data_IF_105690823880
#
_entry.id   IF_105690823880
#
_cell.length_a   1.000
_cell.length_b   1.000
_cell.length_c   1.000
_cell.angle_alpha   90.00
_cell.angle_beta   90.00
_cell.angle_gamma   90.00
#
_symmetry.space_group_name_H-M   'P 1'
#
loop_
_entity.id
_entity.type
_entity.pdbx_description
1 polymer ?
#
# COMPACT_ATOMS: atom_id res chain seq x y z
N UNK A 1 -18.16 2.83 -4.69
CA UNK A 1 -18.17 2.59 -2.76
C UNK A 1 -16.71 1.82 -2.97
N UNK A 2 -16.04 2.07 -1.27
CA UNK A 2 -14.57 1.54 -1.18
C UNK A 2 -14.72 0.43 -0.60
N UNK A 3 -14.35 -1.07 -0.98
CA UNK A 3 -14.69 -2.00 -0.23
C UNK A 3 -13.48 -2.01 1.21
N UNK A 4 -13.92 -2.47 1.79
CA UNK A 4 -13.28 -3.02 2.63
C UNK A 4 -13.27 -4.96 2.58
N UNK A 5 -11.83 -5.31 2.16
CA UNK A 5 -12.10 -7.01 2.23
C UNK A 5 -11.31 -7.63 3.20
N UNK A 6 -11.58 -8.75 3.64
CA UNK A 6 -10.49 -8.98 4.73
C UNK A 6 -10.13 -10.73 4.21
N UNK A 7 -9.06 -10.84 4.03
CA UNK A 7 -8.56 -11.58 3.54
C UNK A 7 -7.55 -13.20 4.77
N UNK A 8 -7.82 -13.90 5.03
CA UNK A 8 -7.47 -14.92 5.71
C UNK A 8 -6.89 -16.01 5.53
N UNK A 9 -6.27 -15.61 4.73
CA UNK A 9 -4.42 -16.65 4.17
C UNK A 9 -3.75 -15.82 2.91
N UNK A 10 -2.44 -16.82 2.88
CA UNK A 10 -1.33 -16.13 1.72
C UNK A 10 -2.14 -16.14 0.55
N UNK A 11 -2.82 -17.53 0.45
CA UNK A 11 -3.39 -17.81 -1.11
C UNK A 11 -4.49 -16.74 -1.52
N UNK A 12 -5.14 -16.34 -0.92
CA UNK A 12 -6.02 -15.32 -1.09
C UNK A 12 -5.73 -13.95 -1.39
N UNK A 13 -4.58 -13.73 -0.55
CA UNK A 13 -3.53 -12.94 -1.13
C UNK A 13 -2.79 -12.90 -2.87
N UNK A 14 -2.52 -13.55 -2.47
CA UNK A 14 -1.62 -14.29 -4.23
C UNK A 14 -3.19 -14.37 -5.33
N UNK A 15 -3.93 -15.04 -4.99
CA UNK A 15 -5.18 -14.78 -5.61
C UNK A 15 -5.51 -13.36 -6.32
N UNK A 16 -5.63 -12.60 -5.38
CA UNK A 16 -6.20 -11.27 -5.36
C UNK A 16 -5.41 -10.40 -6.35
N UNK A 17 -3.59 -10.45 -6.38
CA UNK A 17 -2.67 -9.78 -6.76
C UNK A 17 -2.81 -10.33 -8.03
N UNK A 18 -2.98 -11.43 -8.88
CA UNK A 18 -3.05 -12.10 -10.04
C UNK A 18 -4.43 -11.62 -10.76
N UNK A 19 -5.12 -11.19 -10.39
CA UNK A 19 -6.18 -10.01 -10.81
C UNK A 19 -6.07 -9.38 -11.32
N UNK A 20 -5.16 -7.98 -11.17
CA UNK A 20 -4.16 -7.34 -11.37
C UNK A 20 -2.86 -7.35 -12.03
N UNK A 21 -2.06 -8.75 -12.28
CA UNK A 21 -0.68 -9.00 -12.70
C UNK A 21 -0.73 -8.43 -13.93
N UNK A 22 -0.66 -7.45 -14.65
CA UNK A 22 -0.64 -6.73 -16.12
C UNK A 22 -0.55 -5.77 -15.96
N UNK A 23 -0.78 -4.68 -14.61
CA UNK A 23 -1.49 -3.01 -14.80
C UNK A 23 -0.58 -1.89 -14.25
N UNK A 24 0.25 -2.37 -13.63
CA UNK A 24 2.07 -1.80 -13.42
C UNK A 24 2.44 -1.74 -14.44
N UNK A 25 2.02 -0.49 -15.52
CA UNK A 25 3.00 0.13 -16.55
C UNK A 25 4.06 -0.21 -15.88
N UNK A 26 5.56 -0.45 -17.18
CA UNK A 26 7.23 -0.19 -17.23
C UNK A 26 7.51 1.34 -16.14
N UNK A 27 6.30 2.15 -16.20
CA UNK A 27 6.53 3.33 -15.34
C UNK A 27 6.51 4.02 -13.85
N UNK A 28 6.17 2.44 -13.34
CA UNK A 28 6.09 2.31 -11.87
C UNK A 28 7.21 1.42 -11.23
N UNK A 29 8.15 1.72 -10.33
CA UNK A 29 8.96 1.30 -9.91
C UNK A 29 8.21 0.71 -8.30
N UNK A 30 8.33 -0.68 -7.89
CA UNK A 30 8.47 -1.33 -6.70
C UNK A 30 9.17 -0.64 -5.77
N UNK A 31 10.00 -0.27 -5.85
CA UNK A 31 11.00 0.17 -4.97
C UNK A 31 10.91 1.99 -4.56
N UNK A 32 10.08 2.87 -5.17
CA UNK A 32 9.72 3.55 -5.55
C UNK A 32 8.54 4.23 -4.88
N UNK A 33 8.33 5.44 -3.88
CA UNK A 33 6.89 5.95 -3.47
C UNK A 33 6.82 7.04 -4.48
N UNK A 34 5.71 7.56 -4.36
CA UNK A 34 4.82 8.47 -5.32
C UNK A 34 4.20 9.21 -4.47
N UNK A 35 3.72 10.87 -4.94
CA UNK A 35 3.17 11.16 -4.33
C UNK A 35 1.64 11.64 -5.20
N UNK A 36 0.79 11.73 -4.20
CA UNK A 36 -1.14 11.42 -5.23
C UNK A 36 -1.86 12.63 -4.47
N UNK A 37 -3.16 12.30 -4.62
CA UNK A 37 -4.10 13.38 -4.66
C UNK A 37 -4.90 12.64 -3.52
N UNK A 38 -5.79 13.07 -2.46
CA UNK A 38 -6.42 12.38 -1.37
C UNK A 38 -7.45 11.84 -2.08
N UNK A 39 -8.01 12.06 -3.35
CA UNK A 39 -9.40 11.40 -4.24
C UNK A 39 -8.61 10.19 -4.89
N UNK A 40 -7.41 10.07 -5.09
CA UNK A 40 -6.45 8.73 -5.58
C UNK A 40 -6.76 7.71 -4.47
N UNK A 41 -6.38 8.37 -3.07
CA UNK A 41 -6.55 6.88 -2.03
C UNK A 41 -7.60 6.82 -1.49
N UNK A 42 -8.92 7.74 -1.49
CA UNK A 42 -9.69 7.51 -1.33
C UNK A 42 -11.09 6.46 -1.45
N UNK A 43 -10.20 6.31 -3.19
CA UNK A 43 -11.20 5.69 -4.18
C UNK A 43 -10.95 4.19 -4.33
N UNK A 44 -9.74 3.67 -3.64
CA UNK A 44 -8.79 2.70 -3.37
C UNK A 44 -9.89 1.26 -2.41
N UNK A 45 -9.42 0.34 -3.22
CA UNK A 45 -10.59 -1.18 -2.12
C UNK A 45 -9.83 -1.29 -1.14
N UNK A 46 -9.82 -1.34 0.43
CA UNK A 46 -8.86 -2.02 1.19
C UNK A 46 -8.68 -3.46 1.59
N UNK A 47 -7.54 -3.54 1.23
CA UNK A 47 -7.70 -5.29 1.84
C UNK A 47 -6.72 -5.90 2.68
N UNK A 48 -7.43 -6.05 3.64
CA UNK A 48 -6.80 -6.04 5.07
C UNK A 48 -6.61 -7.85 5.36
N UNK A 49 -5.34 -7.94 5.60
CA UNK A 49 -4.26 -9.31 5.92
C UNK A 49 -4.44 -10.13 7.52
N UNK A 50 -6.14 -10.42 7.66
CA UNK A 50 -6.31 -10.97 8.85
C UNK A 50 -6.08 -12.59 8.85
N UNK A 51 -4.64 -12.65 9.17
CA UNK A 51 -4.07 -13.92 9.68
C UNK A 51 -2.32 -13.76 10.08
N UNK A 52 -1.29 -14.57 10.46
CA UNK A 52 -0.66 -14.96 10.69
C UNK A 52 0.84 -14.63 9.53
N UNK A 53 1.53 -14.09 9.11
CA UNK A 53 2.57 -13.43 10.48
C UNK A 53 1.85 -12.16 10.43
N UNK A 54 0.85 -11.53 9.68
CA UNK A 54 0.13 -9.92 9.24
C UNK A 54 -0.34 -9.47 10.35
N UNK A 55 -0.72 -10.24 11.46
CA UNK A 55 -1.51 -9.71 12.23
C UNK A 55 -0.54 -9.21 13.67
N UNK A 56 0.40 -9.88 14.31
CA UNK A 56 1.80 -10.20 14.69
C UNK A 56 2.60 -8.82 13.96
N UNK A 57 2.35 -8.50 12.92
CA UNK A 57 3.31 -7.52 12.28
C UNK A 57 2.58 -5.89 12.39
N UNK A 58 1.16 -5.99 12.28
CA UNK A 58 0.57 -5.01 12.73
C UNK A 58 0.81 -4.09 14.34
N UNK A 59 0.82 -5.79 15.30
CA UNK A 59 1.12 -5.11 16.60
C UNK A 59 2.17 -4.62 16.79
N UNK A 60 2.91 -5.46 16.45
CA UNK A 60 4.51 -4.76 16.55
C UNK A 60 4.81 -3.81 15.83
N UNK A 61 4.01 -3.08 15.04
CA UNK A 61 4.35 -1.55 14.66
C UNK A 61 3.44 -0.39 15.06
N UNK A 62 2.71 -1.20 16.01
CA UNK A 62 1.44 0.06 16.67
C UNK A 62 -0.16 0.31 15.73
N UNK A 63 0.02 -0.69 14.59
CA UNK A 63 -0.79 -0.59 13.59
C UNK A 63 -2.40 -1.59 14.40
N UNK A 64 -3.25 -0.91 13.91
CA UNK A 64 -4.58 -1.84 14.32
C UNK A 64 -4.58 -2.88 13.41
N UNK A 65 -4.53 -3.06 12.14
CA UNK A 65 -4.42 -4.24 11.14
C UNK A 65 -3.18 -3.89 10.26
N UNK A 66 -3.04 -4.85 9.27
CA UNK A 66 -2.20 -5.21 8.11
C UNK A 66 -2.87 -4.91 6.86
N UNK A 67 -2.54 -4.19 5.62
CA UNK A 67 -3.10 -4.35 4.62
C UNK A 67 -2.60 -3.70 3.25
N UNK A 68 -3.41 -3.73 2.36
CA UNK A 68 -2.99 -2.84 1.27
C UNK A 68 -4.05 -2.10 0.67
N UNK A 69 -4.20 -0.93 -0.38
CA UNK A 69 -4.94 -0.48 -1.05
C UNK A 69 -4.91 -0.69 -2.67
N UNK A 70 -6.18 -1.67 -3.39
CA UNK A 70 -5.88 -1.58 -4.69
C UNK A 70 -6.82 -0.50 -5.40
N UNK A 71 -5.99 -0.05 -6.46
CA UNK A 71 -6.93 0.61 -7.50
C UNK A 71 -6.99 -0.41 -8.65
N UNK A 72 -7.84 0.10 -10.24
CA UNK A 72 -7.69 -0.14 -10.78
C UNK A 72 -6.17 -0.43 -12.14
N UNK A 73 -5.19 -0.16 -11.43
CA UNK A 73 -4.48 0.02 -11.88
C UNK A 73 -2.72 -0.92 -11.20
N UNK A 74 -3.46 -1.10 -9.78
CA UNK A 74 -2.33 -1.89 -8.99
C UNK A 74 -2.73 -1.58 -7.36
N UNK A 75 -2.22 -2.03 -6.76
CA UNK A 75 -2.27 -2.35 -5.11
C UNK A 75 -0.69 -1.60 -4.47
N UNK A 76 -1.15 -1.32 -3.59
CA UNK A 76 -0.24 0.29 -2.17
C UNK A 76 -0.21 -0.05 -1.63
N UNK A 77 0.73 0.11 -0.77
CA UNK A 77 0.75 0.93 0.45
C UNK A 77 0.10 2.01 0.37
N UNK A 78 -0.40 2.70 1.53
CA UNK A 78 -1.03 4.34 0.94
C UNK A 78 -0.60 5.02 2.96
N UNK A 79 -0.45 6.40 2.81
CA UNK A 79 -0.27 7.51 3.17
C UNK A 79 -0.93 8.61 3.58
N UNK A 80 -1.36 8.89 4.46
CA UNK A 80 -2.13 10.75 4.08
C UNK A 80 -1.48 11.25 5.56
N UNK A 81 -0.97 12.17 5.48
CA UNK A 81 -0.39 12.76 6.22
C UNK A 81 -1.16 14.47 6.46
N UNK A 82 -2.03 14.52 7.44
CA UNK A 82 -2.88 15.80 7.44
C UNK A 82 -1.99 16.67 8.74
N UNK A 83 -0.62 16.58 8.95
CA UNK A 83 -0.26 17.29 10.05
C UNK A 83 0.02 18.82 9.38
N UNK A 84 -0.60 19.70 7.97
CA UNK A 84 -0.11 20.59 7.01
C UNK A 84 -1.37 21.11 6.90
N UNK A 85 -1.04 22.38 6.15
CA UNK A 85 -1.68 23.38 5.86
C UNK A 85 -2.48 22.67 4.47
N UNK A 86 -1.80 21.53 3.56
CA UNK A 86 -2.63 20.83 2.72
C UNK A 86 -2.45 19.42 2.80
N UNK A 87 -2.99 18.03 2.73
CA UNK A 87 -2.62 16.70 3.11
C UNK A 87 -1.38 16.27 1.94
N UNK A 88 -0.34 15.94 2.39
CA UNK A 88 0.60 14.94 1.72
C UNK A 88 -0.21 13.26 1.88
N UNK A 89 -0.03 13.09 0.57
CA UNK A 89 -0.59 11.89 -0.10
C UNK A 89 0.70 10.58 -0.70
N UNK A 90 0.76 9.60 -0.14
CA UNK A 90 1.96 8.91 -0.63
C UNK A 90 1.23 7.43 -1.15
N UNK A 91 1.60 6.55 -2.07
CA UNK A 91 1.57 5.44 -2.11
C UNK A 91 2.77 4.90 -2.66
N UNK A 92 2.69 3.65 -2.21
CA UNK A 92 4.14 2.76 -2.93
C UNK A 92 3.46 1.52 -3.37
N UNK A 93 3.66 0.96 -4.62
CA UNK A 93 3.55 0.03 -5.38
C UNK A 93 4.12 -1.46 -4.80
N UNK A 94 3.55 -2.11 -4.78
CA UNK A 94 3.74 -3.53 -3.86
C UNK A 94 3.62 -4.44 -4.89
N UNK A 95 4.53 -5.98 -4.47
CA UNK A 95 4.26 -6.69 -5.52
C UNK A 95 4.43 -8.09 -4.58
N UNK A 96 3.88 -9.58 -4.75
CA UNK A 96 3.86 -10.68 -4.29
C UNK A 96 5.34 -10.92 -3.48
N UNK A 97 6.62 -10.85 -3.51
CA UNK A 97 7.93 -10.57 -3.57
C UNK A 97 7.80 -9.99 -1.93
N UNK A 98 7.65 -8.54 -2.16
CA UNK A 98 7.44 -7.59 -0.98
C UNK A 98 6.48 -7.91 0.32
N UNK A 99 5.45 -8.11 -0.53
CA UNK A 99 4.22 -9.32 0.80
C UNK A 99 4.68 -9.99 1.43
N UNK A 100 5.41 -10.84 1.11
CA UNK A 100 6.20 -11.98 1.77
C UNK A 100 7.16 -11.90 2.46
N UNK A 101 8.05 -10.54 2.34
CA UNK A 101 9.38 -9.78 2.88
C UNK A 101 8.78 -8.79 4.26
N UNK A 102 8.72 -10.04 5.11
CA UNK A 102 8.22 -9.15 6.83
C UNK A 102 9.27 -8.24 7.32
N UNK A 103 10.51 -8.35 7.20
CA UNK A 103 11.47 -7.16 7.25
C UNK A 103 11.65 -6.21 6.45
N UNK A 104 11.21 -6.15 4.83
CA UNK A 104 10.86 -5.24 4.22
C UNK A 104 9.14 -4.64 4.68
N UNK A 105 8.20 -5.50 5.19
CA UNK A 105 7.26 -5.04 5.87
C UNK A 105 7.16 -4.09 6.90
N UNK A 106 8.10 -4.50 7.78
CA UNK A 106 8.36 -3.78 9.24
C UNK A 106 9.22 -2.71 8.96
N UNK A 107 9.48 -2.91 8.19
CA UNK A 107 10.53 -1.74 7.94
C UNK A 107 9.91 -0.30 7.14
N UNK A 108 9.17 -0.79 6.19
CA UNK A 108 8.31 0.02 5.88
C UNK A 108 7.90 0.36 6.82
N UNK A 109 6.72 0.07 7.52
CA UNK A 109 5.45 0.32 9.03
C UNK A 109 6.20 0.56 10.08
N UNK A 110 7.57 0.65 10.56
CA UNK A 110 8.40 1.23 11.63
C UNK A 110 8.38 2.91 11.85
N UNK A 111 8.59 3.06 10.55
CA UNK A 111 8.43 4.08 10.20
C UNK A 111 7.72 4.69 8.76
N UNK A 112 6.16 4.53 9.32
CA UNK A 112 5.41 4.16 7.86
C UNK A 112 5.48 5.40 7.40
N UNK A 113 5.20 6.67 7.79
CA UNK A 113 4.97 7.84 7.41
C UNK A 113 6.17 8.56 6.51
N UNK A 114 7.38 8.58 7.23
CA UNK A 114 8.76 8.94 6.72
C UNK A 114 9.35 8.05 5.76
N UNK A 115 9.40 6.65 5.89
CA UNK A 115 10.10 5.83 4.84
C UNK A 115 8.60 5.86 3.46
N UNK A 116 7.70 6.16 3.46
CA UNK A 116 6.44 6.51 2.36
C UNK A 116 7.08 7.94 2.09
N UNK A 117 7.29 9.10 2.55
CA UNK A 117 7.44 10.64 2.15
C UNK A 117 8.85 10.90 1.43
N UNK A 118 9.29 9.31 2.23
CA UNK A 118 11.07 10.71 1.79
C UNK A 118 11.59 9.75 0.40
N UNK A 119 11.83 11.15 -0.52
CA UNK A 119 11.87 10.84 -1.60
C UNK A 119 10.89 10.48 -2.92
N UNK A 120 9.35 10.33 -2.38
CA UNK A 120 8.47 10.31 -2.84
C UNK A 120 8.17 10.96 -4.53
N UNK A 121 7.78 10.85 -5.51
CA UNK A 121 8.33 11.32 -6.74
C UNK A 121 6.92 12.03 -6.90
N UNK A 122 6.65 13.55 -7.24
CA UNK A 122 5.74 13.49 -8.38
C UNK A 122 5.08 12.36 -9.08
N UNK A 123 3.62 12.03 -9.26
CA UNK A 123 3.18 11.29 -10.28
C UNK A 123 2.94 12.23 -11.37
N UNK A 124 3.20 13.28 -11.48
CA UNK A 124 2.55 14.35 -12.30
C UNK A 124 1.41 14.65 -13.23
N UNK A 125 0.92 14.29 -14.07
CA UNK A 125 -0.09 14.10 -15.02
C UNK A 125 -1.08 12.57 -14.50
N UNK A 126 -0.51 11.92 -13.87
CA UNK A 126 -0.42 10.26 -13.85
C UNK A 126 -1.60 10.56 -12.96
N UNK A 127 -2.76 9.60 -13.05
CA UNK A 127 -3.70 9.36 -12.24
C UNK A 127 -3.78 7.58 -11.84
N UNK A 128 -3.78 7.29 -10.85
CA UNK A 128 -4.24 6.15 -10.30
C UNK A 128 -5.50 5.51 -9.94
#
# INVERSE_FOLDING_TARGET
MEQHVVLKNFNEVEALLKTQDNVLSDLWSYTQSYKVGPSDIINMDFYEFDFEPYRSLAVSVGMSCFGINGSGNGFYLTHINLGGHAPLCTVRPVNLSQLQDLDYLAQMSSNYCANLELNAQPTGERRL
#
